data_IF_625482486088
#
_entry.id   IF_625482486088
#
_cell.length_a   1.000
_cell.length_b   1.000
_cell.length_c   1.000
_cell.angle_alpha   90.00
_cell.angle_beta   90.00
_cell.angle_gamma   90.00
#
_symmetry.space_group_name_H-M   'P 1'
#
loop_
_entity.id
_entity.type
_entity.pdbx_description
1 polymer ?
#
# COMPACT_ATOMS: atom_id res chain seq x y z
N UNK A 1 -3.85 4.80 3.11
CA UNK A 1 -4.36 3.33 3.27
C UNK A 1 -4.16 2.74 2.48
N UNK A 2 -4.10 1.38 2.85
CA UNK A 2 -3.27 0.29 1.94
C UNK A 2 -5.40 -0.50 1.77
N UNK A 3 -5.05 -0.42 0.30
CA UNK A 3 -6.18 -1.12 -0.53
C UNK A 3 -5.54 -2.44 -0.89
N UNK A 4 -6.70 -3.75 -0.94
CA UNK A 4 -6.64 -4.18 -1.80
C UNK A 4 -7.28 -4.47 -3.59
N UNK A 5 -6.60 -4.24 -4.73
CA UNK A 5 -6.72 -4.12 -5.64
C UNK A 5 -6.72 -5.68 -6.31
N UNK A 6 -7.74 -5.53 -7.19
CA UNK A 6 -8.12 -6.71 -8.07
C UNK A 6 -7.47 -6.40 -9.28
N UNK A 7 -6.55 -7.33 -9.67
CA UNK A 7 -6.05 -7.34 -11.84
C UNK A 7 -7.06 -7.98 -12.12
N UNK A 8 -7.25 -7.68 -13.51
CA UNK A 8 -8.10 -7.97 -14.42
C UNK A 8 -8.29 -9.40 -14.91
N UNK A 9 -7.02 -10.53 -13.98
CA UNK A 9 -6.83 -12.12 -14.49
C UNK A 9 -6.93 -12.28 -12.67
N UNK A 10 -7.98 -11.99 -11.80
CA UNK A 10 -8.01 -12.71 -10.48
C UNK A 10 -7.13 -12.80 -9.46
N UNK A 11 -5.91 -11.82 -9.47
CA UNK A 11 -4.87 -12.06 -8.51
C UNK A 11 -5.37 -10.23 -7.36
N UNK A 12 -5.34 -10.81 -6.36
CA UNK A 12 -5.28 -9.61 -5.36
C UNK A 12 -4.25 -8.97 -4.78
N UNK A 13 -3.91 -7.83 -5.05
CA UNK A 13 -2.62 -7.07 -4.41
C UNK A 13 -2.76 -6.16 -3.62
N UNK A 14 -1.53 -5.92 -2.78
CA UNK A 14 -1.29 -4.81 -2.02
C UNK A 14 -1.07 -3.27 -2.73
N UNK A 15 -2.38 -2.45 -2.19
CA UNK A 15 -1.71 -1.01 -2.68
C UNK A 15 -1.77 -0.29 -1.61
N UNK A 16 -0.66 0.59 -1.84
CA UNK A 16 -0.87 2.21 -1.25
C UNK A 16 -1.27 2.98 -2.14
N UNK A 17 -1.81 3.76 -1.68
CA UNK A 17 -2.56 4.93 -2.64
C UNK A 17 -2.22 6.26 -2.02
N UNK A 18 -1.58 7.47 -2.03
CA UNK A 18 -1.59 8.92 -1.96
C UNK A 18 -2.33 9.58 -3.06
N UNK A 19 -3.25 10.53 -2.38
CA UNK A 19 -4.24 11.22 -3.08
C UNK A 19 -3.66 13.07 -2.76
N UNK A 20 -3.80 13.88 -3.84
CA UNK A 20 -3.23 15.04 -3.60
C UNK A 20 -4.06 15.99 -4.21
N UNK A 21 -5.14 16.71 -3.56
CA UNK A 21 -5.77 18.32 -4.45
C UNK A 21 -5.06 19.26 -4.68
N UNK A 22 -4.81 19.33 -6.14
CA UNK A 22 -4.22 20.39 -6.43
C UNK A 22 -5.14 21.42 -6.94
N UNK A 23 -5.00 22.88 -6.68
CA UNK A 23 -5.97 23.82 -6.04
C UNK A 23 -5.21 25.01 -7.22
N UNK A 24 -6.27 25.75 -7.67
CA UNK A 24 -5.51 27.02 -8.43
C UNK A 24 -4.97 28.14 -7.28
N UNK A 25 -4.52 29.52 -8.02
CA UNK A 25 -4.15 30.35 -7.05
C UNK A 25 -5.00 31.29 -6.24
N UNK A 26 -6.54 31.02 -7.13
CA UNK A 26 -7.69 31.27 -6.36
C UNK A 26 -8.39 30.01 -5.19
N UNK A 27 -7.49 29.17 -4.83
CA UNK A 27 -8.36 28.03 -4.02
C UNK A 27 -8.72 27.15 -4.29
N UNK A 28 -9.20 27.17 -5.89
CA UNK A 28 -10.48 26.13 -6.38
C UNK A 28 -9.64 24.88 -7.08
N UNK A 29 -10.29 23.64 -6.40
CA UNK A 29 -9.69 22.61 -6.90
C UNK A 29 -9.31 22.48 -8.38
N UNK A 30 -8.27 21.89 -9.00
CA UNK A 30 -8.86 22.20 -10.57
C UNK A 30 -8.58 20.21 -10.94
N UNK A 31 -7.92 19.83 -10.21
CA UNK A 31 -7.19 18.28 -10.29
C UNK A 31 -7.34 17.22 -8.93
N UNK A 32 -7.26 15.97 -9.08
CA UNK A 32 -6.19 15.04 -7.78
C UNK A 32 -5.64 14.20 -8.45
N UNK A 33 -4.43 14.30 -7.97
CA UNK A 33 -3.29 13.66 -8.24
C UNK A 33 -3.38 12.59 -7.06
N UNK A 34 -2.92 11.26 -8.25
CA UNK A 34 -3.19 9.78 -7.15
C UNK A 34 -2.09 9.17 -7.35
N UNK A 35 -1.11 8.54 -6.57
CA UNK A 35 -0.41 7.64 -7.05
C UNK A 35 -0.61 6.45 -6.23
N UNK A 36 -0.85 4.98 -7.17
CA UNK A 36 -0.44 3.55 -6.73
C UNK A 36 0.03 2.97 -6.84
N UNK A 37 0.60 2.40 -6.00
CA UNK A 37 2.09 1.62 -5.66
C UNK A 37 1.56 0.32 -4.81
N UNK A 38 1.98 -0.68 -6.30
CA UNK A 38 1.89 -2.20 -5.59
C UNK A 38 3.01 -2.25 -4.40
N UNK A 39 2.50 -2.87 -2.81
CA UNK A 39 3.30 -3.00 -2.07
C UNK A 39 3.40 -4.84 -1.49
N UNK A 40 2.74 -5.46 -2.59
CA UNK A 40 2.88 -7.00 -2.21
C UNK A 40 3.86 -7.26 -1.48
N UNK A 41 4.98 -6.98 -2.16
CA UNK A 41 6.71 -8.17 -2.11
C UNK A 41 6.64 -7.33 -0.74
N UNK A 42 6.47 -6.26 -0.57
CA UNK A 42 6.94 -5.13 0.75
C UNK A 42 6.62 -6.11 1.90
N UNK A 43 5.06 -6.51 2.17
CA UNK A 43 4.25 -7.40 2.61
C UNK A 43 4.46 -8.29 2.70
N UNK A 44 5.25 -9.37 1.79
CA UNK A 44 5.73 -10.61 2.13
C UNK A 44 7.00 -10.38 2.95
N UNK A 45 7.27 -9.79 2.68
CA UNK A 45 8.76 -10.18 3.54
C UNK A 45 8.69 -9.12 4.88
N UNK A 46 7.68 -8.30 5.42
CA UNK A 46 7.29 -7.70 6.36
C UNK A 46 6.83 -9.08 7.21
N UNK A 47 5.83 -10.14 6.53
CA UNK A 47 5.17 -11.02 7.07
C UNK A 47 6.39 -12.15 7.76
N UNK A 48 7.16 -12.28 6.86
CA UNK A 48 8.35 -12.91 6.75
C UNK A 48 9.19 -12.79 7.76
N UNK A 49 9.99 -11.93 8.10
CA UNK A 49 10.44 -11.09 9.22
C UNK A 49 9.43 -11.40 10.83
N UNK A 50 7.96 -11.07 10.72
CA UNK A 50 7.44 -11.02 11.72
C UNK A 50 7.46 -12.48 12.34
N UNK A 51 7.20 -13.68 10.98
CA UNK A 51 7.32 -15.19 11.99
C UNK A 51 8.74 -15.27 12.40
N UNK A 52 9.94 -15.16 11.76
CA UNK A 52 11.17 -15.10 12.18
C UNK A 52 10.97 -14.78 13.88
N UNK A 53 10.73 -13.30 13.44
CA UNK A 53 10.45 -12.69 15.33
C UNK A 53 10.27 -13.76 16.05
N UNK A 54 8.60 -14.14 15.78
CA UNK A 54 8.13 -14.86 16.30
C UNK A 54 8.58 -16.16 17.12
N UNK A 55 8.95 -16.76 16.23
CA UNK A 55 9.89 -18.00 16.54
C UNK A 55 10.79 -17.94 17.36
N UNK A 56 11.74 -16.90 17.04
CA UNK A 56 12.74 -16.71 17.59
C UNK A 56 12.28 -16.43 19.15
N UNK A 57 11.31 -15.62 19.42
CA UNK A 57 10.58 -15.11 20.89
C UNK A 57 9.75 -16.76 21.74
N UNK A 58 9.38 -17.63 21.06
CA UNK A 58 9.19 -19.09 21.01
C UNK A 58 10.00 -20.37 21.89
N UNK A 59 11.51 -19.63 20.90
CA UNK A 59 12.55 -20.61 21.52
C UNK A 59 13.16 -20.06 22.43
N UNK A 60 12.71 -19.08 23.13
CA UNK A 60 13.49 -18.22 24.34
C UNK A 60 12.41 -18.09 25.38
#
# INVERSE_FOLDING_TARGET
MHHIARRKMASFFYTERTSTMVKNEAGKPIRIEGIIRDITERKRQEEEWQREIEEFKKKH
#
